data_IF_631088632976
#
_entry.id   IF_631088632976
#
_cell.length_a   1.000
_cell.length_b   1.000
_cell.length_c   1.000
_cell.angle_alpha   90.00
_cell.angle_beta   90.00
_cell.angle_gamma   90.00
#
_symmetry.space_group_name_H-M   'P 1'
#
loop_
_entity.id
_entity.type
_entity.pdbx_description
1 polymer ?
#
# COMPACT_ATOMS: atom_id res chain seq x y z
N UNK A 1 9.03 12.07 24.68
CA UNK A 1 8.31 11.25 24.53
C UNK A 1 6.97 11.38 23.93
N UNK A 2 6.41 12.35 24.40
CA UNK A 2 4.85 12.64 23.67
C UNK A 2 4.71 13.31 22.18
N UNK A 3 6.44 13.86 21.83
CA UNK A 3 6.42 14.31 20.44
C UNK A 3 6.70 12.78 19.36
N UNK A 4 6.99 12.04 20.16
CA UNK A 4 7.42 10.64 19.46
C UNK A 4 5.80 10.31 18.99
N UNK A 5 5.50 10.26 20.08
CA UNK A 5 3.63 9.27 20.01
C UNK A 5 2.80 10.37 19.04
N UNK A 6 2.78 11.70 19.03
CA UNK A 6 2.31 12.43 18.08
C UNK A 6 3.15 12.32 16.46
N UNK A 7 4.05 11.33 16.55
CA UNK A 7 4.39 11.15 15.11
C UNK A 7 4.35 10.13 14.47
N UNK A 8 3.94 9.20 15.32
CA UNK A 8 3.40 7.61 15.29
C UNK A 8 1.97 7.37 15.29
N UNK A 9 1.44 7.76 15.86
CA UNK A 9 -0.02 8.01 16.40
C UNK A 9 -0.99 8.34 15.33
N UNK A 10 -2.11 8.05 14.10
CA UNK A 10 -2.32 8.64 13.42
C UNK A 10 -1.10 9.36 12.55
N UNK A 11 0.17 8.39 12.38
CA UNK A 11 0.90 9.17 11.44
C UNK A 11 0.75 9.32 9.56
N UNK A 12 0.84 10.80 9.47
CA UNK A 12 0.77 11.13 8.19
C UNK A 12 2.09 12.09 7.58
N UNK A 13 2.36 11.78 6.37
CA UNK A 13 3.91 12.19 6.15
C UNK A 13 3.50 12.39 4.83
N UNK A 14 4.22 13.37 4.06
CA UNK A 14 4.27 14.23 2.67
C UNK A 14 4.78 13.46 1.54
N UNK A 15 5.59 12.92 1.64
CA UNK A 15 6.31 11.68 0.88
C UNK A 15 6.94 10.82 1.25
N UNK A 16 7.29 9.54 0.59
CA UNK A 16 7.74 8.33 1.27
C UNK A 16 9.02 7.68 0.24
N UNK A 17 10.29 7.31 0.85
CA UNK A 17 11.38 7.25 0.35
C UNK A 17 11.81 8.26 0.27
N UNK A 18 12.05 9.37 0.58
CA UNK A 18 13.29 10.61 0.01
C UNK A 18 14.36 10.06 1.04
N UNK A 19 15.46 10.47 0.04
CA UNK A 19 16.65 10.19 0.82
C UNK A 19 16.97 11.50 1.29
N UNK A 20 16.84 12.86 1.14
CA UNK A 20 17.17 14.28 0.98
C UNK A 20 16.70 14.69 1.74
N UNK A 21 17.06 15.47 3.28
CA UNK A 21 15.96 16.38 4.16
C UNK A 21 15.42 17.54 3.40
N UNK A 22 13.98 17.74 3.01
CA UNK A 22 13.61 18.78 3.28
C UNK A 22 14.43 20.44 3.53
N UNK A 23 15.01 21.21 2.62
CA UNK A 23 15.82 22.58 3.12
C UNK A 23 14.92 23.39 4.21
N UNK A 24 13.50 23.24 3.85
CA UNK A 24 12.72 24.10 4.79
C UNK A 24 11.29 23.13 5.14
N UNK A 25 11.30 22.47 5.96
CA UNK A 25 10.39 21.76 6.39
C UNK A 25 9.68 23.05 7.79
N UNK A 26 8.77 22.35 7.85
CA UNK A 26 7.34 23.18 8.71
C UNK A 26 7.33 22.13 10.10
N UNK A 27 6.98 22.59 11.06
CA UNK A 27 6.94 22.21 12.07
C UNK A 27 5.48 21.25 11.73
N UNK A 28 5.60 19.86 12.18
CA UNK A 28 4.49 18.79 12.19
C UNK A 28 4.76 18.39 10.86
N UNK A 29 5.47 18.24 9.71
CA UNK A 29 6.08 17.72 8.71
C UNK A 29 6.39 16.45 8.97
N UNK A 30 5.96 15.44 8.64
CA UNK A 30 7.14 13.69 8.32
C UNK A 30 7.25 13.35 6.94
N UNK A 31 8.15 12.64 7.11
CA UNK A 31 8.33 11.48 5.66
C UNK A 31 8.99 10.50 5.86
N UNK A 32 8.71 9.36 5.18
CA UNK A 32 8.87 8.21 5.32
C UNK A 32 10.85 8.29 4.21
N UNK A 33 11.49 8.32 5.15
CA UNK A 33 13.06 8.19 4.80
C UNK A 33 13.72 7.14 3.68
N UNK A 34 14.16 7.36 2.68
CA UNK A 34 14.71 6.24 1.74
C UNK A 34 15.83 4.87 2.71
N UNK A 35 16.27 4.53 1.26
CA UNK A 35 17.39 3.72 1.84
C UNK A 35 18.83 4.17 1.96
N UNK A 36 19.00 5.67 1.12
CA UNK A 36 20.27 5.81 1.42
C UNK A 36 20.17 7.43 1.91
N UNK A 37 20.04 7.35 3.14
CA UNK A 37 19.98 8.82 3.58
C UNK A 37 21.09 9.70 3.57
N UNK A 38 21.08 10.92 3.47
CA UNK A 38 21.82 11.92 3.57
C UNK A 38 21.61 12.81 4.54
N UNK A 39 22.88 14.10 4.21
CA UNK A 39 22.08 14.93 5.47
C UNK A 39 22.53 14.58 6.76
N UNK A 40 21.27 15.60 7.33
CA UNK A 40 21.04 14.81 9.00
C UNK A 40 20.06 13.71 9.31
N UNK A 41 19.83 13.03 7.80
CA UNK A 41 19.08 11.58 7.76
C UNK A 41 19.85 10.63 7.81
N UNK A 42 21.10 10.76 7.97
CA UNK A 42 22.23 9.45 8.16
C UNK A 42 21.78 8.58 8.98
N UNK A 43 22.27 7.58 8.80
CA UNK A 43 22.00 6.62 9.92
C UNK A 43 20.88 6.16 10.14
N UNK A 44 19.58 7.17 9.44
CA UNK A 44 17.93 6.65 9.63
C UNK A 44 16.83 5.95 8.05
N UNK A 45 17.50 4.72 7.89
CA UNK A 45 17.43 4.15 6.60
C UNK A 45 15.54 4.24 7.20
N UNK A 46 14.92 4.17 5.95
CA UNK A 46 13.24 3.56 6.41
C UNK A 46 12.50 4.34 7.50
N UNK A 47 13.05 5.45 8.31
CA UNK A 47 12.54 5.73 9.53
C UNK A 47 11.37 6.90 8.69
N UNK A 48 10.72 6.78 9.84
CA UNK A 48 9.82 8.55 10.24
C UNK A 48 10.26 9.56 10.30
N UNK A 49 10.50 10.43 9.81
CA UNK A 49 11.15 11.30 9.70
C UNK A 49 10.51 12.88 10.04
N UNK A 50 10.12 13.16 11.64
CA UNK A 50 9.31 14.19 11.78
C UNK A 50 9.91 15.32 12.13
N UNK A 51 9.55 16.82 11.72
CA UNK A 51 10.07 18.31 12.03
C UNK A 51 9.24 18.86 12.95
N UNK A 52 10.39 18.88 14.00
CA UNK A 52 9.57 19.94 15.26
C UNK A 52 10.05 21.14 15.33
N UNK A 53 9.92 22.19 16.89
CA UNK A 53 10.59 23.55 16.60
C UNK A 53 11.75 23.04 17.12
N UNK A 54 11.94 21.69 18.24
CA UNK A 54 13.47 20.85 18.41
C UNK A 54 14.10 20.35 16.93
N UNK A 55 14.15 20.29 15.76
CA UNK A 55 14.55 20.16 14.93
C UNK A 55 13.97 18.23 14.63
N UNK A 56 14.86 17.79 13.76
CA UNK A 56 14.24 16.18 13.49
C UNK A 56 14.21 15.53 14.53
N UNK A 57 12.96 14.36 14.68
CA UNK A 57 12.70 13.51 15.48
C UNK A 57 12.69 12.27 14.67
N UNK A 58 12.90 11.02 14.71
CA UNK A 58 13.26 9.94 13.91
C UNK A 58 12.39 8.65 14.98
N UNK A 59 11.41 7.73 13.95
CA UNK A 59 10.83 6.41 14.80
C UNK A 59 11.32 5.69 13.68
N UNK A 60 12.47 4.55 13.97
CA UNK A 60 12.62 3.64 13.63
C UNK A 60 11.08 2.43 13.28
N UNK A 61 10.78 2.49 11.97
CA UNK A 61 10.20 1.67 11.84
C UNK A 61 9.79 0.26 12.45
N UNK A 62 9.19 -0.16 12.37
CA UNK A 62 8.05 -1.56 13.28
C UNK A 62 7.21 -2.53 12.22
N UNK A 63 6.98 -3.25 12.04
CA UNK A 63 6.11 -4.79 11.39
C UNK A 63 4.68 -3.71 11.78
N UNK A 64 3.77 -3.55 10.82
CA UNK A 64 2.45 -3.07 11.05
C UNK A 64 2.53 -1.58 11.68
N UNK A 65 3.32 -1.12 11.14
CA UNK A 65 3.22 0.18 11.57
C UNK A 65 2.57 0.94 10.14
N UNK A 66 2.00 2.20 10.03
CA UNK A 66 1.39 1.94 8.70
C UNK A 66 0.93 4.21 8.83
N UNK A 67 1.07 4.37 7.96
CA UNK A 67 1.52 5.92 7.35
C UNK A 67 0.43 6.35 6.67
N UNK A 68 -0.11 7.28 6.63
CA UNK A 68 -1.12 7.78 5.29
C UNK A 68 0.23 9.18 4.74
N UNK A 69 0.49 8.14 3.25
CA UNK A 69 1.02 9.73 2.21
C UNK A 69 0.02 9.95 1.25
N UNK A 70 0.33 11.14 2.24
CA UNK A 70 -0.47 12.87 1.37
C UNK A 70 -0.37 12.85 -0.22
N UNK A 71 1.24 12.97 -0.98
CA UNK A 71 1.67 13.36 -2.24
C UNK A 71 0.85 12.02 -3.05
N UNK A 72 0.86 10.90 -2.06
CA UNK A 72 0.13 9.82 -3.30
C UNK A 72 -1.26 9.20 -3.11
N UNK A 73 -1.93 9.80 -1.99
CA UNK A 73 -3.23 9.89 -1.50
C UNK A 73 -3.32 8.42 -1.09
N UNK A 74 -2.50 7.81 -0.59
CA UNK A 74 -2.90 5.81 -0.09
C UNK A 74 -1.89 5.89 1.35
N UNK A 75 -2.38 4.87 1.79
CA UNK A 75 -1.90 4.09 2.79
C UNK A 75 -0.39 3.43 2.77
N UNK A 76 0.78 3.52 3.72
CA UNK A 76 1.81 2.95 3.57
C UNK A 76 1.81 2.15 4.59
N UNK A 77 2.27 1.02 4.92
CA UNK A 77 2.77 0.13 5.81
C UNK A 77 4.11 -0.45 5.71
N UNK A 78 4.06 -0.42 6.73
CA UNK A 78 5.74 -1.53 6.99
C UNK A 78 5.54 -2.81 7.52
N UNK A 79 5.80 -3.29 6.47
CA UNK A 79 5.66 -5.24 6.14
C UNK A 79 7.05 -6.22 5.59
N UNK A 80 7.07 -7.04 6.14
CA UNK A 80 8.53 -7.79 5.67
C UNK A 80 9.63 -6.96 5.31
N UNK A 81 9.90 -5.89 6.35
CA UNK A 81 11.33 -5.45 6.16
C UNK A 81 10.95 -3.95 5.55
N UNK A 82 9.75 -4.03 4.75
CA UNK A 82 9.56 -2.66 3.62
C UNK A 82 8.54 -2.31 3.75
N UNK A 83 8.77 -0.67 3.94
CA UNK A 83 7.59 0.03 3.21
C UNK A 83 6.57 -0.20 1.86
N UNK A 84 5.14 -0.64 2.27
CA UNK A 84 4.66 -0.95 1.02
C UNK A 84 3.16 -0.13 0.86
N UNK A 85 3.61 0.72 -0.30
CA UNK A 85 2.40 1.71 -0.36
C UNK A 85 1.23 1.59 -1.42
N UNK A 86 0.00 1.61 -0.77
CA UNK A 86 -1.03 1.52 -1.44
C UNK A 86 -1.59 -0.06 -1.94
N UNK A 87 -1.01 -1.18 -1.44
CA UNK A 87 -1.23 -2.45 -1.01
C UNK A 87 -2.06 -2.58 0.29
N UNK A 88 -2.99 -3.28 -0.28
CA UNK A 88 -4.21 -3.99 0.49
C UNK A 88 -3.38 -5.14 1.22
N UNK A 89 -3.52 -5.65 2.76
CA UNK A 89 -3.10 -7.12 2.72
C UNK A 89 -4.48 -7.57 3.64
N UNK A 90 -5.08 -8.42 3.94
CA UNK A 90 -6.05 -8.78 4.39
C UNK A 90 -6.56 -10.06 3.99
N UNK A 91 -7.38 -10.76 4.76
CA UNK A 91 -8.42 -12.07 4.65
C UNK A 91 -9.23 -11.83 3.60
N UNK A 92 -9.99 -10.79 4.02
CA UNK A 92 -11.43 -10.79 3.16
C UNK A 92 -12.26 -9.50 2.75
N UNK A 93 -12.47 -8.59 1.88
CA UNK A 93 -13.38 -6.91 1.66
C UNK A 93 -14.77 -7.63 2.26
N UNK A 94 -15.52 -7.03 2.99
CA UNK A 94 -16.61 -7.45 2.89
C UNK A 94 -17.53 -5.76 3.19
N UNK A 95 -18.31 -6.00 2.81
CA UNK A 95 -19.48 -5.18 2.50
C UNK A 95 -20.57 -5.49 3.18
N UNK A 96 -21.41 -4.26 3.87
CA UNK A 96 -22.57 -4.60 4.53
C UNK A 96 -22.62 -6.81 5.12
N UNK A 97 -21.62 -6.78 5.74
CA UNK A 97 -21.19 -8.05 6.49
C UNK A 97 -20.79 -9.15 5.54
N UNK A 98 -21.56 -8.60 4.00
CA UNK A 98 -21.31 -9.65 2.90
C UNK A 98 -19.58 -9.55 2.51
N UNK A 99 -19.01 -11.49 2.14
CA UNK A 99 -17.96 -11.21 1.68
C UNK A 99 -17.75 -11.01 0.47
N UNK A 100 -17.14 -10.06 -0.42
CA UNK A 100 -17.44 -9.45 -1.66
C UNK A 100 -16.00 -9.97 -2.56
N UNK A 101 -14.74 -9.82 -1.72
CA UNK A 101 -13.26 -10.59 -2.18
C UNK A 101 -13.04 -11.03 -0.75
N UNK A 102 -12.09 -12.34 -1.19
CA UNK A 102 -11.68 -13.32 -0.74
C UNK A 102 -10.26 -13.97 -1.27
N UNK A 103 -9.54 -15.16 -0.88
CA UNK A 103 -8.59 -15.27 -1.67
C UNK A 103 -8.96 -15.75 -2.92
N UNK A 104 -7.80 -15.74 -3.92
CA UNK A 104 -8.07 -16.12 -5.52
C UNK A 104 -8.72 -17.34 -5.37
N UNK A 105 -9.71 -17.49 -6.14
CA UNK A 105 -10.20 -18.96 -6.53
C UNK A 105 -9.27 -19.34 -7.85
N UNK A 106 -9.63 -21.51 -7.91
CA UNK A 106 -9.53 -21.87 -8.86
C UNK A 106 -9.66 -20.84 -10.21
N UNK A 107 -8.93 -21.88 -11.33
CA UNK A 107 -9.06 -21.27 -12.37
C UNK A 107 -10.43 -22.29 -12.80
N UNK A 108 -11.91 -21.44 -13.85
CA UNK A 108 -12.93 -21.69 -14.53
C UNK A 108 -12.37 -22.17 -16.15
N UNK A 109 -12.57 -22.87 -16.19
CA UNK A 109 -12.31 -23.20 -18.00
C UNK A 109 -13.12 -22.71 -19.02
N UNK A 110 -12.17 -22.32 -19.68
CA UNK A 110 -13.53 -21.48 -21.03
C UNK A 110 -14.44 -22.81 -21.92
N UNK A 111 -15.80 -22.20 -21.98
CA UNK A 111 -16.46 -23.08 -22.45
C UNK A 111 -16.38 -23.56 -23.59
N UNK A 112 -16.57 -24.48 -23.42
CA UNK A 112 -16.10 -25.89 -24.98
C UNK A 112 -18.03 -26.65 -25.19
N UNK A 113 -17.81 -27.63 -26.20
CA UNK A 113 -18.57 -27.93 -26.69
C UNK A 113 -20.22 -27.48 -27.26
N UNK A 114 -21.10 -28.19 -27.08
CA UNK A 114 -22.53 -27.71 -27.63
C UNK A 114 -22.71 -27.72 -29.18
N UNK A 115 -23.49 -28.51 -29.10
CA UNK A 115 -23.99 -28.73 -30.75
C UNK A 115 -24.65 -27.24 -31.72
N UNK A 116 -25.22 -26.10 -30.92
CA UNK A 116 -26.11 -25.41 -31.30
C UNK A 116 -25.42 -23.95 -30.15
N UNK A 117 -23.93 -23.62 -30.42
CA UNK A 117 -23.54 -22.75 -29.58
C UNK A 117 -23.69 -21.10 -30.18
N UNK A 118 -24.31 -20.67 -29.71
CA UNK A 118 -24.30 -18.82 -29.56
C UNK A 118 -22.92 -18.58 -29.68
N UNK A 119 -21.80 -17.96 -30.42
CA UNK A 119 -20.80 -17.75 -30.66
C UNK A 119 -20.76 -15.96 -29.93
N UNK A 120 -21.78 -15.00 -30.01
CA UNK A 120 -21.32 -14.08 -29.38
C UNK A 120 -21.61 -14.24 -27.94
N UNK A 121 -22.36 -15.03 -26.93
CA UNK A 121 -22.53 -15.40 -25.93
C UNK A 121 -21.14 -16.08 -25.51
N UNK A 122 -20.27 -16.69 -26.25
CA UNK A 122 -19.41 -17.67 -25.77
C UNK A 122 -17.90 -16.54 -25.90
N UNK A 123 -17.85 -16.12 -26.99
CA UNK A 123 -17.40 -14.71 -27.06
C UNK A 123 -17.44 -13.70 -25.68
N UNK A 124 -18.02 -13.34 -25.16
CA UNK A 124 -18.47 -12.71 -24.18
C UNK A 124 -17.95 -13.72 -22.40
N UNK A 125 -18.28 -14.65 -22.54
CA UNK A 125 -17.86 -15.69 -21.38
C UNK A 125 -16.19 -15.34 -21.00
N UNK A 126 -15.69 -15.91 -22.33
CA UNK A 126 -14.21 -15.89 -22.45
C UNK A 126 -13.91 -14.67 -22.02
N UNK A 127 -14.53 -13.51 -22.64
CA UNK A 127 -14.05 -11.86 -21.63
C UNK A 127 -13.87 -11.88 -20.62
N UNK A 128 -15.48 -12.19 -20.11
CA UNK A 128 -15.37 -12.24 -18.58
C UNK A 128 -14.70 -12.84 -17.90
N UNK A 129 -14.08 -13.88 -18.26
CA UNK A 129 -13.11 -14.93 -17.71
C UNK A 129 -11.73 -14.31 -17.85
N UNK A 130 -11.35 -14.25 -19.19
CA UNK A 130 -10.15 -13.31 -19.24
C UNK A 130 -9.70 -12.19 -18.04
N UNK A 131 -11.08 -11.18 -18.16
CA UNK A 131 -10.97 -10.10 -16.87
C UNK A 131 -10.82 -10.68 -15.55
N UNK A 132 -12.15 -11.49 -15.37
CA UNK A 132 -11.47 -11.79 -13.81
C UNK A 132 -10.12 -13.08 -13.46
N UNK A 133 -9.63 -13.18 -14.45
CA UNK A 133 -7.69 -13.99 -14.43
C UNK A 133 -7.20 -12.80 -14.20
N UNK A 134 -7.71 -11.89 -14.94
CA UNK A 134 -6.72 -10.45 -15.24
C UNK A 134 -6.33 -9.78 -13.52
N UNK A 135 -7.79 -9.45 -13.03
CA UNK A 135 -8.05 -9.02 -11.70
C UNK A 135 -7.27 -9.92 -10.88
N UNK A 136 -7.05 -10.94 -10.62
CA UNK A 136 -6.44 -12.28 -10.13
C UNK A 136 -7.63 -12.62 -8.90
N UNK A 137 -9.17 -12.51 -9.60
CA UNK A 137 -9.98 -12.99 -8.73
C UNK A 137 -10.34 -14.97 -9.11
N UNK A 138 -9.50 -15.00 -10.17
CA UNK A 138 -9.89 -16.80 -10.22
C UNK A 138 -8.07 -16.93 -10.36
N UNK A 139 -7.76 -18.03 -10.82
CA UNK A 139 -5.87 -18.65 -11.32
C UNK A 139 -6.36 -18.39 -12.89
N UNK A 140 -5.31 -18.64 -13.25
CA UNK A 140 -5.23 -17.97 -15.17
C UNK A 140 -5.66 -19.73 -15.52
#
# INVERSE_FOLDING_TARGET
>A
ALTLLDLAVQASVVALGVDDPPAAPVAGQAWIVGAAPTGAWVGQPHALAGWTAGGWRFVAPYEGLAVWVTAAARGARYAGGAWRLGTLAGSAVLIDGIRVVGAQRGAISDPSGGAAADAEARAAIAAILSTLRGHGLIAS
#
